data_IF_662282697594
#
_entry.id   IF_662282697594
#
_cell.length_a   1.000
_cell.length_b   1.000
_cell.length_c   1.000
_cell.angle_alpha   90.00
_cell.angle_beta   90.00
_cell.angle_gamma   90.00
#
_symmetry.space_group_name_H-M   'P 1'
#
loop_
_entity.id
_entity.type
_entity.pdbx_description
1 polymer ?
#
# COMPACT_ATOMS: atom_id res chain seq x y z
N UNK A 1 -26.85 -1.22 17.95
CA UNK A 1 -26.20 -2.19 16.45
C UNK A 1 -25.50 -1.44 15.61
N UNK A 2 -25.85 -0.33 15.25
CA UNK A 2 -25.68 0.60 14.20
C UNK A 2 -24.09 1.05 14.16
N UNK A 3 -24.12 1.80 15.64
CA UNK A 3 -22.96 2.43 16.23
C UNK A 3 -22.12 1.54 16.25
N UNK A 4 -22.00 0.41 16.16
CA UNK A 4 -20.52 -0.85 16.40
C UNK A 4 -20.21 -1.22 15.12
N UNK A 5 -20.38 -1.46 13.81
CA UNK A 5 -20.43 -1.49 12.42
C UNK A 5 -19.41 -0.34 12.43
N UNK A 6 -20.04 0.84 12.25
CA UNK A 6 -19.46 2.16 12.47
C UNK A 6 -18.25 2.72 12.55
N UNK A 7 -18.01 2.17 13.78
CA UNK A 7 -16.60 1.91 14.33
C UNK A 7 -15.61 1.15 14.06
N UNK A 8 -16.05 0.30 13.49
CA UNK A 8 -15.36 -0.82 12.94
C UNK A 8 -14.76 -0.59 11.48
N UNK A 9 -15.43 0.16 11.11
CA UNK A 9 -15.10 0.65 9.80
C UNK A 9 -14.04 1.34 8.96
N UNK A 10 -14.24 2.46 10.19
CA UNK A 10 -13.12 3.76 10.55
C UNK A 10 -12.34 3.38 11.16
N UNK A 11 -12.25 2.12 12.36
CA UNK A 11 -10.49 1.58 12.83
C UNK A 11 -10.00 0.70 11.86
N UNK A 12 -10.95 -0.06 10.71
CA UNK A 12 -10.47 -0.80 9.74
C UNK A 12 -9.33 0.31 8.67
N UNK A 13 -10.14 1.68 8.10
CA UNK A 13 -9.19 2.40 7.38
C UNK A 13 -7.88 3.16 8.10
N UNK A 14 -7.98 3.28 9.62
CA UNK A 14 -6.81 3.27 9.69
C UNK A 14 -5.95 2.77 9.95
N UNK A 15 -6.38 0.98 10.76
CA UNK A 15 -5.39 -0.04 10.11
C UNK A 15 -4.62 -0.42 9.16
N UNK A 16 -5.70 -0.10 7.93
CA UNK A 16 -4.94 -0.52 6.50
C UNK A 16 -3.29 0.87 5.95
N UNK A 17 -4.25 2.39 6.84
CA UNK A 17 -3.30 3.39 6.38
C UNK A 17 -2.16 3.16 7.48
N UNK A 18 -2.33 3.05 8.63
CA UNK A 18 -1.19 2.27 8.93
C UNK A 18 0.44 1.46 8.63
N UNK A 19 -0.93 0.53 8.19
CA UNK A 19 0.45 -0.33 7.66
C UNK A 19 0.86 -0.34 6.25
N UNK A 20 -0.02 0.52 5.34
CA UNK A 20 0.52 1.21 3.87
C UNK A 20 1.75 2.14 4.49
N UNK A 21 1.88 3.37 5.66
CA UNK A 21 2.77 4.07 5.82
C UNK A 21 4.15 2.45 6.33
N UNK A 22 4.08 1.86 6.91
CA UNK A 22 5.30 1.07 7.46
C UNK A 22 5.59 0.48 5.86
N UNK A 23 4.66 -0.14 5.05
CA UNK A 23 5.47 0.08 3.63
C UNK A 23 6.13 1.23 2.63
N UNK A 24 5.50 2.04 2.75
CA UNK A 24 5.99 2.90 2.06
C UNK A 24 7.57 2.94 2.26
N UNK A 25 8.02 3.12 4.02
CA UNK A 25 8.96 3.14 4.81
C UNK A 25 10.21 2.47 4.33
N UNK A 26 9.32 1.37 4.46
CA UNK A 26 10.12 0.17 3.81
C UNK A 26 10.98 0.13 2.50
N UNK A 27 9.80 0.61 1.74
CA UNK A 27 10.37 0.76 0.45
C UNK A 27 11.15 1.57 -0.23
N UNK A 28 11.37 3.08 0.66
CA UNK A 28 11.83 3.68 0.73
C UNK A 28 13.09 3.24 0.96
N UNK A 29 13.57 2.66 2.25
CA UNK A 29 14.58 1.75 2.46
C UNK A 29 14.62 0.74 1.55
N UNK A 30 14.52 -0.06 0.75
CA UNK A 30 14.64 -1.25 -0.42
C UNK A 30 15.26 -0.11 -1.45
N UNK A 31 14.66 1.11 -2.35
CA UNK A 31 14.70 1.80 -2.51
C UNK A 31 16.40 2.14 -2.94
N UNK A 32 16.63 2.63 -1.38
CA UNK A 32 17.86 3.14 -1.17
C UNK A 32 18.79 2.33 -0.99
N UNK A 33 18.72 0.98 -0.66
CA UNK A 33 19.09 0.04 -0.47
C UNK A 33 19.93 -0.32 -2.38
N UNK A 34 19.31 -0.60 -3.43
CA UNK A 34 19.04 -0.66 -4.52
C UNK A 34 20.06 0.08 -5.09
N UNK A 35 20.02 1.46 -4.57
CA UNK A 35 20.95 2.23 -5.10
C UNK A 35 22.44 2.40 -4.27
N UNK A 36 22.16 1.75 -3.84
CA UNK A 36 23.89 1.42 -3.01
C UNK A 36 24.67 0.37 -3.65
N UNK A 37 23.41 -0.72 -4.15
CA UNK A 37 24.24 -1.34 -4.57
C UNK A 37 24.34 -1.09 -6.51
N UNK A 38 23.67 -0.49 -6.89
CA UNK A 38 23.69 -0.74 -8.26
C UNK A 38 25.26 -0.33 -9.10
N UNK A 39 26.13 1.19 -8.57
CA UNK A 39 27.24 0.91 -9.01
C UNK A 39 28.45 -0.10 -8.57
N UNK A 40 28.15 -1.21 -8.23
CA UNK A 40 28.63 -2.89 -8.23
C UNK A 40 28.42 -3.36 -9.30
N UNK A 41 27.16 -3.40 -10.00
CA UNK A 41 26.55 -4.59 -10.94
C UNK A 41 27.35 -4.01 -11.99
N UNK A 42 27.98 -4.90 -12.67
CA UNK A 42 28.52 -5.24 -14.52
C UNK A 42 28.21 -5.73 -14.85
N UNK A 43 27.10 -7.06 -14.53
CA UNK A 43 26.68 -8.01 -15.36
C UNK A 43 25.01 -7.34 -16.20
N UNK A 44 25.22 -7.69 -17.23
CA UNK A 44 24.19 -7.21 -18.42
C UNK A 44 23.04 -8.00 -17.65
N UNK A 45 22.69 -8.98 -16.92
CA UNK A 45 21.30 -9.80 -16.37
C UNK A 45 21.43 -8.65 -15.29
N UNK A 46 22.41 -8.53 -14.37
CA UNK A 46 22.34 -8.24 -12.94
C UNK A 46 21.53 -6.75 -13.17
N UNK A 47 22.17 -5.74 -14.16
CA UNK A 47 21.69 -4.12 -14.76
C UNK A 47 20.52 -4.15 -15.07
N UNK A 48 19.67 -5.38 -15.66
CA UNK A 48 18.47 -5.14 -16.17
C UNK A 48 17.14 -5.81 -15.22
N UNK A 49 18.11 -6.87 -14.16
CA UNK A 49 17.39 -6.85 -12.79
C UNK A 49 17.15 -5.21 -11.93
N UNK A 50 17.88 -5.12 -12.01
CA UNK A 50 18.20 -3.78 -10.74
C UNK A 50 16.97 -2.66 -11.57
N UNK A 51 17.12 -2.10 -13.03
CA UNK A 51 15.93 -1.52 -13.61
C UNK A 51 14.58 -1.78 -13.48
N UNK A 52 14.53 -2.92 -13.53
CA UNK A 52 13.27 -3.81 -12.97
C UNK A 52 12.49 -3.45 -11.63
N UNK A 53 13.72 -3.62 -10.70
CA UNK A 53 13.22 -3.30 -9.13
C UNK A 53 13.32 -1.89 -9.16
N UNK A 54 13.80 -1.14 -9.65
CA UNK A 54 13.72 -0.06 -9.63
C UNK A 54 12.40 0.55 -9.75
N UNK A 55 12.49 0.28 -11.29
CA UNK A 55 10.80 0.49 -11.96
C UNK A 55 9.57 0.31 -10.58
N UNK A 56 9.61 -1.40 -10.13
CA UNK A 56 9.21 -1.99 -9.40
C UNK A 56 8.62 -0.82 -8.21
N UNK A 57 9.77 -0.67 -7.34
CA UNK A 57 9.68 -0.09 -6.19
C UNK A 57 9.52 1.36 -6.72
N UNK A 58 9.37 1.73 -7.63
CA UNK A 58 8.96 3.23 -7.61
C UNK A 58 7.36 3.26 -7.85
N UNK A 59 6.88 2.41 -8.89
CA UNK A 59 5.31 2.31 -8.89
C UNK A 59 5.06 2.22 -7.84
N UNK A 60 4.87 1.02 -7.09
CA UNK A 60 4.32 0.58 -5.74
C UNK A 60 4.47 1.79 -4.37
N UNK A 61 5.66 2.75 -4.70
CA UNK A 61 5.45 3.87 -3.90
C UNK A 61 4.19 4.77 -3.59
N UNK A 62 3.88 5.20 -5.52
CA UNK A 62 2.80 5.90 -6.14
C UNK A 62 1.50 5.07 -5.51
N UNK A 63 1.41 3.79 -6.13
CA UNK A 63 0.65 2.69 -6.09
C UNK A 63 0.48 2.89 -3.70
N UNK A 64 1.10 3.01 -2.87
CA UNK A 64 0.95 3.25 -1.75
C UNK A 64 0.31 4.50 -1.60
N UNK A 65 0.57 5.35 -1.80
CA UNK A 65 0.34 6.72 -2.09
C UNK A 65 -1.19 7.07 -2.03
N UNK A 66 -1.68 6.34 -3.28
CA UNK A 66 -3.04 6.75 -3.73
C UNK A 66 -3.92 5.78 -2.83
N UNK A 67 -3.44 4.72 -3.18
CA UNK A 67 -4.63 3.85 -1.92
C UNK A 67 -5.01 4.48 -0.45
N UNK A 68 -3.73 4.79 -0.23
CA UNK A 68 -3.85 5.65 1.38
C UNK A 68 -4.42 7.00 1.43
N UNK A 69 -4.56 7.71 0.40
CA UNK A 69 -5.44 8.69 -0.02
C UNK A 69 -6.90 8.35 -0.26
N UNK A 70 -7.10 7.29 -1.37
CA UNK A 70 -8.23 6.94 -1.36
C UNK A 70 -9.05 6.80 0.19
N UNK A 71 -8.33 5.77 0.70
CA UNK A 71 -9.02 4.71 2.49
C UNK A 71 -8.94 6.28 2.78
N UNK A 72 -8.54 7.35 2.68
CA UNK A 72 -8.39 8.53 3.96
C UNK A 72 -9.72 9.26 3.63
N UNK A 73 -9.91 9.61 2.53
CA UNK A 73 -11.11 10.25 1.80
C UNK A 73 -12.38 9.21 1.84
N UNK A 74 -12.19 8.26 1.76
CA UNK A 74 -13.24 7.13 2.29
C UNK A 74 -13.81 7.21 3.74
N UNK A 75 -12.86 6.71 4.70
CA UNK A 75 -13.14 7.67 6.05
C UNK A 75 -13.73 8.77 6.39
N UNK A 76 -13.30 9.62 5.50
CA UNK A 76 -14.66 11.10 5.64
C UNK A 76 -15.35 11.30 5.05
N UNK A 77 -15.71 10.49 3.92
CA UNK A 77 -17.41 10.20 3.32
C UNK A 77 -18.02 9.40 4.27
N UNK A 78 -17.42 8.07 5.26
CA UNK A 78 -18.27 7.99 6.15
C UNK A 78 -18.65 8.48 7.35
N UNK A 79 -17.31 9.69 7.84
CA UNK A 79 -17.84 10.53 9.21
C UNK A 79 -19.00 11.87 8.44
N UNK A 80 -18.90 11.84 7.34
CA UNK A 80 -19.55 13.15 6.59
C UNK A 80 -21.16 12.22 6.50
N UNK A 81 -21.39 11.15 5.99
CA UNK A 81 -22.63 10.40 6.24
C UNK A 81 -23.28 10.56 7.45
N UNK A 82 -22.37 9.72 8.21
CA UNK A 82 -23.19 9.52 10.31
C UNK A 82 -23.48 11.18 10.46
N UNK A 83 -22.83 12.11 9.87
CA UNK A 83 -23.70 13.54 10.38
C UNK A 83 -24.49 13.87 9.70
N UNK A 84 -24.95 13.38 8.82
CA UNK A 84 -25.86 13.78 8.12
C UNK A 84 -27.22 12.84 7.98
N UNK A 85 -26.73 11.48 8.03
CA UNK A 85 -27.87 10.77 7.84
C UNK A 85 -28.15 9.71 9.07
N UNK A 86 -28.12 10.49 10.13
CA UNK A 86 -28.93 10.42 11.77
C UNK A 86 -28.21 9.04 12.21
N UNK A 87 -26.91 8.54 11.81
CA UNK A 87 -25.79 7.91 12.37
C UNK A 87 -25.74 6.54 10.69
N UNK A 88 -26.18 6.53 10.00
CA UNK A 88 -26.21 5.83 9.18
C UNK A 88 -25.58 5.94 7.93
N UNK A 89 -25.13 5.04 7.39
CA UNK A 89 -24.13 4.54 6.61
C UNK A 89 -24.62 4.58 4.99
N UNK A 90 -24.22 4.61 3.66
CA UNK A 90 -25.34 4.09 2.17
C UNK A 90 -24.76 2.91 2.46
N UNK A 91 -25.67 2.16 1.51
CA UNK A 91 -24.79 0.99 0.97
C UNK A 91 -24.15 1.22 0.07
N UNK A 92 -23.76 2.29 -0.85
CA UNK A 92 -22.89 2.46 -2.27
C UNK A 92 -21.45 2.81 -1.20
N UNK A 93 -21.45 3.94 0.15
CA UNK A 93 -20.42 3.52 1.08
C UNK A 93 -19.90 2.12 1.64
N UNK A 94 -20.29 1.63 1.78
CA UNK A 94 -20.46 0.02 2.08
C UNK A 94 -19.69 -1.04 1.03
N UNK A 95 -20.46 -0.68 -0.38
CA UNK A 95 -19.67 -1.31 -1.31
C UNK A 95 -18.20 -1.10 -1.81
N UNK A 96 -18.07 0.80 -1.54
CA UNK A 96 -16.68 1.51 -1.83
C UNK A 96 -15.57 1.22 -0.60
N UNK A 97 -16.13 0.52 0.50
CA UNK A 97 -15.49 -0.03 1.76
C UNK A 97 -14.90 -1.96 1.43
N UNK A 98 -15.83 -2.78 0.78
CA UNK A 98 -14.89 -3.38 0.54
C UNK A 98 -14.34 -3.48 -0.97
N UNK A 99 -14.75 -2.69 -1.94
CA UNK A 99 -13.54 -2.45 -2.92
C UNK A 99 -12.20 -1.63 -2.47
N UNK A 100 -12.27 -0.87 -1.90
CA UNK A 100 -10.91 -0.86 -1.09
C UNK A 100 -10.32 -1.83 -0.08
N UNK A 101 -10.54 -2.73 0.47
CA UNK A 101 -10.30 -3.59 0.86
C UNK A 101 -9.66 -4.65 -0.03
N UNK A 102 -10.52 -4.84 -0.87
CA UNK A 102 -10.01 -5.84 -2.20
C UNK A 102 -8.61 -5.03 -2.58
N UNK A 103 -8.91 -3.40 -3.23
CA UNK A 103 -7.60 -2.99 -3.21
C UNK A 103 -5.98 -2.97 -2.70
N UNK A 104 -6.21 -3.15 -1.04
CA UNK A 104 -5.59 -2.98 -0.58
C UNK A 104 -4.58 -4.64 0.21
N UNK A 105 -5.46 -5.44 -0.05
CA UNK A 105 -4.99 -6.74 -0.29
C UNK A 105 -4.42 -7.46 -1.80
N UNK A 106 -5.09 -6.66 -2.59
CA UNK A 106 -3.95 -7.14 -3.93
C UNK A 106 -2.58 -6.04 -3.73
N UNK A 107 -2.62 -4.71 -3.02
CA UNK A 107 -1.22 -4.10 -3.15
C UNK A 107 -1.08 -4.96 -2.27
N UNK A 108 -1.24 -5.18 -1.13
CA UNK A 108 -0.03 -6.02 -0.07
C UNK A 108 0.56 -6.95 -0.28
N UNK A 109 -0.33 -8.09 -1.24
CA UNK A 109 0.57 -9.22 -2.14
C UNK A 109 1.52 -8.75 -2.86
N UNK A 110 1.10 -8.01 -3.76
CA UNK A 110 2.05 -7.11 -4.39
C UNK A 110 3.66 -6.75 -4.21
N UNK A 111 2.95 -6.11 -3.03
CA UNK A 111 4.36 -5.48 -2.25
C UNK A 111 5.22 -6.54 -1.49
N UNK A 112 4.28 -7.93 -1.23
CA UNK A 112 5.18 -9.05 -0.78
C UNK A 112 5.75 -9.98 -1.64
N UNK A 113 5.68 -9.80 -2.92
CA UNK A 113 6.45 -10.45 -3.52
C UNK A 113 7.58 -9.78 -3.98
N UNK A 114 7.19 -8.18 -4.41
CA UNK A 114 8.26 -7.51 -4.66
C UNK A 114 9.33 -7.53 -3.91
N UNK A 115 9.31 -7.59 -2.47
CA UNK A 115 10.15 -7.73 -1.37
C UNK A 115 11.16 -8.93 -1.29
N UNK A 116 10.33 -10.26 -1.52
CA UNK A 116 10.99 -11.33 -1.77
C UNK A 116 11.57 -11.43 -2.85
N UNK A 117 11.61 -10.93 -4.25
CA UNK A 117 12.42 -10.49 -5.46
C UNK A 117 13.30 -9.48 -4.67
N UNK A 118 13.32 -8.74 -4.11
CA UNK A 118 14.46 -7.62 -3.53
C UNK A 118 15.33 -8.89 -2.73
N UNK A 119 14.84 -9.26 -1.87
CA UNK A 119 16.14 -10.15 -1.20
C UNK A 119 16.53 -11.03 -1.81
N UNK A 120 15.99 -11.82 -2.79
CA UNK A 120 16.83 -12.44 -3.30
C UNK A 120 17.68 -12.03 -4.21
N UNK A 121 17.32 -10.86 -4.73
CA UNK A 121 18.35 -10.33 -5.93
C UNK A 121 19.72 -9.67 -4.93
N UNK A 122 19.31 -9.01 -3.67
CA UNK A 122 20.08 -8.90 -2.89
C UNK A 122 21.28 -9.80 -2.17
N UNK A 123 20.83 -10.98 -1.76
CA UNK A 123 20.96 -12.23 -1.22
C UNK A 123 22.33 -13.16 -2.48
N UNK A 124 21.70 -12.76 -3.40
CA UNK A 124 22.54 -13.26 -4.53
C UNK A 124 23.63 -12.54 -5.00
N UNK A 125 23.85 -11.41 -4.38
CA UNK A 125 25.00 -10.47 -4.48
C UNK A 125 26.14 -9.66 -3.31
N UNK A 126 25.34 -10.15 -2.03
CA UNK A 126 26.18 -9.77 -0.70
C UNK A 126 27.37 -11.03 -1.00
#
# INVERSE_FOLDING_TARGET
>A
MVTTEVAQLSQECNAWRETLRSYRDEFGKLKQHLQKIAPHQSHKEDLLQLEHLDNQLHIQLINIHDLKQAIKNHDRKIHQELANNNGKVSDETLADHENLLDEYKSLESTLKEIKEEFNDFATART
#
